data_IF_480158264851
#
_entry.id   IF_480158264851
#
_cell.length_a   1.000
_cell.length_b   1.000
_cell.length_c   1.000
_cell.angle_alpha   90.00
_cell.angle_beta   90.00
_cell.angle_gamma   90.00
#
_symmetry.space_group_name_H-M   'P 1'
#
loop_
_entity.id
_entity.type
_entity.pdbx_description
1 polymer ?
#
# COMPACT_ATOMS: atom_id res chain seq x y z
N UNK A 1 4.38 -17.98 -5.08
CA UNK A 1 4.66 -16.49 -4.40
C UNK A 1 3.52 -15.67 -5.01
N UNK A 2 2.93 -15.43 -3.78
CA UNK A 2 1.63 -14.85 -4.67
C UNK A 2 1.72 -13.00 -4.14
N UNK A 3 1.34 -12.38 -5.49
CA UNK A 3 1.30 -10.73 -5.79
C UNK A 3 -0.14 -10.59 -5.42
N UNK A 4 -0.34 -9.28 -4.15
CA UNK A 4 -1.29 -9.21 -3.52
C UNK A 4 -1.67 -7.63 -4.21
N UNK A 5 -2.28 -7.12 -4.73
CA UNK A 5 -2.94 -5.95 -5.62
C UNK A 5 -3.60 -5.22 -4.56
N UNK A 6 -3.29 -3.56 -4.30
CA UNK A 6 -4.00 -2.61 -2.84
C UNK A 6 -3.98 -1.53 -3.75
N UNK A 7 -4.88 -0.55 -3.45
CA UNK A 7 -5.87 0.45 -4.24
C UNK A 7 -6.08 1.23 -3.08
N UNK A 8 -5.86 2.63 -3.19
CA UNK A 8 -6.78 3.24 -2.16
C UNK A 8 -6.30 4.52 -3.05
N UNK A 9 -7.64 5.20 -3.06
CA UNK A 9 -7.78 6.98 -3.44
C UNK A 9 -9.06 7.52 -2.82
N UNK A 10 -8.33 8.68 -2.11
CA UNK A 10 -9.28 9.76 -1.06
C UNK A 10 -8.70 10.93 -1.20
N UNK A 11 -8.72 11.84 -0.20
CA UNK A 11 -8.82 13.21 -0.12
C UNK A 11 -6.42 12.77 0.51
N UNK A 12 -6.41 13.79 -0.10
CA UNK A 12 -4.75 13.98 0.16
C UNK A 12 -4.20 14.15 2.11
N UNK A 13 -5.35 14.95 2.70
CA UNK A 13 -5.43 15.21 4.14
C UNK A 13 -5.73 13.80 4.57
N UNK A 14 -6.22 12.93 4.35
CA UNK A 14 -6.88 11.64 5.24
C UNK A 14 -5.49 10.79 4.85
N UNK A 15 -4.57 10.47 3.55
CA UNK A 15 -3.63 10.01 3.33
C UNK A 15 -2.48 10.77 4.38
N UNK A 16 -2.24 11.70 4.31
CA UNK A 16 -1.39 12.51 5.49
C UNK A 16 -1.26 11.94 7.28
N UNK A 17 -2.63 11.23 7.08
CA UNK A 17 -2.42 11.12 8.57
C UNK A 17 -1.96 9.49 9.01
N UNK A 18 -0.72 9.81 9.31
CA UNK A 18 0.43 9.39 9.19
C UNK A 18 0.40 8.08 10.25
N UNK A 19 -0.01 8.30 11.82
CA UNK A 19 -0.03 7.87 12.77
C UNK A 19 -0.94 6.72 12.23
N UNK A 20 -2.08 6.12 11.67
CA UNK A 20 -2.94 5.33 11.50
C UNK A 20 -2.10 4.58 10.20
N UNK A 21 -0.73 5.10 9.18
CA UNK A 21 0.10 4.32 8.76
C UNK A 21 1.48 3.79 8.98
N UNK A 22 1.24 3.64 10.65
CA UNK A 22 2.48 2.78 11.00
C UNK A 22 1.67 1.79 12.09
N UNK A 23 2.37 0.96 12.27
CA UNK A 23 2.31 -0.20 13.19
C UNK A 23 2.22 0.23 14.94
N UNK A 24 1.66 -0.04 15.94
CA UNK A 24 1.85 0.42 16.94
C UNK A 24 3.38 -0.43 17.27
N UNK A 25 4.13 0.89 18.65
CA UNK A 25 5.70 -0.03 18.63
C UNK A 25 5.18 -1.26 19.28
N UNK A 26 6.21 -2.06 19.10
CA UNK A 26 6.08 -3.64 19.80
C UNK A 26 6.06 -3.34 21.32
N UNK A 27 6.72 -2.81 21.97
CA UNK A 27 6.57 -2.69 23.44
C UNK A 27 5.18 -1.40 23.53
N UNK A 28 4.50 -1.47 24.49
CA UNK A 28 3.27 -0.48 24.87
C UNK A 28 4.39 0.81 25.99
N UNK A 29 3.38 1.66 25.85
CA UNK A 29 4.06 2.58 27.28
C UNK A 29 4.08 1.83 28.94
N UNK A 30 4.84 1.91 29.28
CA UNK A 30 4.93 1.65 30.17
C UNK A 30 3.89 2.24 31.30
N UNK A 31 3.81 1.36 32.72
CA UNK A 31 3.14 1.68 33.69
C UNK A 31 3.43 2.75 34.00
N UNK A 32 2.15 3.76 34.30
CA UNK A 32 2.58 5.21 34.79
C UNK A 32 2.74 6.21 33.66
N UNK A 33 2.93 5.93 32.48
CA UNK A 33 2.81 6.65 31.63
C UNK A 33 1.54 7.86 31.48
N UNK A 34 1.34 8.75 30.71
CA UNK A 34 0.79 10.04 30.46
C UNK A 34 -0.75 9.08 29.82
N UNK A 35 -1.83 9.49 30.53
CA UNK A 35 -2.73 8.24 29.83
C UNK A 35 -2.96 8.77 28.54
N UNK A 36 -3.17 9.73 27.89
CA UNK A 36 -3.07 10.35 26.51
C UNK A 36 -1.97 9.15 25.89
N UNK A 37 -0.92 9.45 26.08
CA UNK A 37 -0.43 8.09 25.02
C UNK A 37 -0.32 6.54 25.53
N UNK A 38 -1.36 6.24 26.51
CA UNK A 38 -1.46 5.07 26.33
C UNK A 38 -2.86 5.00 25.40
N UNK A 39 -3.69 6.02 25.65
CA UNK A 39 -4.84 5.84 24.63
C UNK A 39 -4.36 6.17 23.44
N UNK A 40 -3.24 6.96 22.91
CA UNK A 40 -3.06 7.04 21.51
C UNK A 40 -2.38 5.28 20.76
N UNK A 41 -1.52 4.78 21.96
CA UNK A 41 -1.03 3.35 21.94
C UNK A 41 -2.29 2.56 21.46
N UNK A 42 -3.21 2.01 22.22
CA UNK A 42 -4.75 1.63 21.65
C UNK A 42 -5.34 2.03 20.92
N UNK A 43 -5.34 2.99 20.78
CA UNK A 43 -6.52 3.25 18.95
C UNK A 43 -5.60 3.19 18.13
N UNK A 44 -4.14 3.21 17.97
CA UNK A 44 -2.75 2.92 17.13
C UNK A 44 -3.42 1.18 16.77
N UNK A 45 -2.71 0.93 18.19
CA UNK A 45 -2.89 -1.28 18.16
C UNK A 45 -4.21 -1.17 17.68
N UNK A 46 -5.26 -1.10 17.51
CA UNK A 46 -6.52 -1.39 17.56
C UNK A 46 -6.93 -1.15 15.99
N UNK A 47 -6.58 -0.07 15.29
CA UNK A 47 -6.96 0.87 13.90
C UNK A 47 -6.25 0.44 13.33
N UNK A 48 -4.60 0.09 13.08
CA UNK A 48 -4.11 0.15 12.49
C UNK A 48 -4.05 -1.24 11.63
N UNK A 49 -4.41 -2.35 11.63
CA UNK A 49 -4.45 -3.59 11.19
C UNK A 49 -5.68 -3.60 10.32
N UNK A 50 -6.78 -2.61 10.38
CA UNK A 50 -8.01 -2.69 9.95
C UNK A 50 -8.71 -1.39 9.27
N UNK A 51 -7.82 -0.42 9.38
CA UNK A 51 -8.03 0.70 8.39
C UNK A 51 -7.33 0.72 6.65
N UNK A 52 -7.81 0.99 5.82
CA UNK A 52 -7.71 1.17 4.61
C UNK A 52 -6.33 1.90 4.15
N UNK A 53 -5.81 2.67 4.77
CA UNK A 53 -4.94 3.76 5.01
C UNK A 53 -3.71 2.90 4.06
N UNK A 54 -2.98 3.01 2.84
CA UNK A 54 -1.59 2.88 2.78
C UNK A 54 -0.40 3.02 3.66
N UNK A 55 0.13 2.11 4.60
CA UNK A 55 0.85 2.00 5.10
C UNK A 55 2.16 2.56 5.20
N UNK A 56 3.17 3.33 5.64
CA UNK A 56 4.73 3.64 5.80
C UNK A 56 5.20 2.39 5.07
N UNK A 57 5.31 1.51 5.24
CA UNK A 57 6.37 0.36 4.70
C UNK A 57 5.43 -0.64 4.24
N UNK A 58 5.47 -0.79 2.84
CA UNK A 58 4.45 -1.32 2.22
C UNK A 58 3.97 -2.20 2.38
N UNK A 59 4.88 -3.42 2.61
CA UNK A 59 5.08 -5.03 3.35
C UNK A 59 4.08 -4.74 4.03
N UNK A 60 3.65 -4.20 5.13
CA UNK A 60 2.49 -3.83 6.13
C UNK A 60 1.19 -3.80 5.11
N UNK A 61 1.10 -3.99 4.08
CA UNK A 61 -0.43 -4.22 3.77
C UNK A 61 -0.85 -5.94 3.89
N UNK A 62 0.25 -6.55 3.82
CA UNK A 62 0.01 -7.70 4.49
C UNK A 62 -0.67 -8.21 5.61
N UNK A 63 -0.57 -7.42 6.35
CA UNK A 63 -1.41 -7.38 8.18
C UNK A 63 -2.89 -6.63 7.96
N UNK A 64 -3.39 -6.20 7.07
CA UNK A 64 -4.70 -5.49 6.34
C UNK A 64 -5.39 -6.34 6.43
N UNK A 65 -6.66 -6.48 6.36
CA UNK A 65 -8.11 -7.08 6.39
C UNK A 65 -8.13 -8.02 4.55
N UNK A 66 -8.47 -8.84 4.41
CA UNK A 66 -8.32 -9.70 3.13
C UNK A 66 -9.30 -8.99 2.25
N UNK A 67 -10.22 -8.34 2.53
CA UNK A 67 -11.28 -7.70 2.04
C UNK A 67 -10.74 -6.07 1.18
N UNK A 68 -9.30 -5.95 1.49
CA UNK A 68 -8.32 -4.73 0.86
C UNK A 68 -7.81 -5.32 -0.43
N UNK A 69 -7.76 -6.33 -0.49
CA UNK A 69 -6.93 -7.25 -1.86
C UNK A 69 -7.49 -6.93 -2.66
N UNK A 70 -6.81 -6.21 -3.48
CA UNK A 70 -7.78 -6.03 -5.26
C UNK A 70 -7.55 -7.23 -6.34
N UNK A 71 -6.58 -8.34 -5.84
CA UNK A 71 -6.49 -9.00 -6.44
C UNK A 71 -4.93 -9.60 -6.51
N UNK A 72 -5.09 -10.62 -6.38
CA UNK A 72 -4.20 -12.23 -6.40
C UNK A 72 -3.26 -12.64 -7.38
N UNK A 73 -2.14 -12.71 -7.89
CA UNK A 73 -1.77 -13.09 -9.04
C UNK A 73 -0.34 -14.05 -8.48
N UNK A 74 -0.07 -14.99 -9.51
CA UNK A 74 1.33 -16.22 -9.28
C UNK A 74 1.93 -15.20 -10.03
N UNK A 75 2.19 -14.44 -10.82
CA UNK A 75 3.44 -14.49 -11.73
C UNK A 75 2.60 -12.65 -11.82
N UNK A 76 4.05 -12.05 -11.83
CA UNK A 76 4.76 -11.10 -11.30
C UNK A 76 4.15 -9.90 -12.93
N UNK A 77 4.01 -10.56 -13.99
CA UNK A 77 3.88 -9.96 -15.18
C UNK A 77 2.09 -9.39 -14.75
N UNK A 78 1.65 -10.50 -14.34
CA UNK A 78 0.10 -9.95 -14.22
C UNK A 78 -0.53 -9.05 -13.25
N UNK A 79 0.15 -9.06 -11.99
CA UNK A 79 0.10 -8.38 -11.07
C UNK A 79 0.29 -6.66 -11.32
N UNK A 80 1.82 -6.99 -12.58
CA UNK A 80 1.68 -5.14 -12.75
C UNK A 80 1.10 -4.98 -14.03
N UNK A 81 0.44 -5.82 -14.79
CA UNK A 81 -0.37 -5.42 -15.78
C UNK A 81 -1.24 -5.17 -15.05
N UNK A 82 -1.91 -5.85 -13.66
CA UNK A 82 -2.76 -4.83 -13.05
C UNK A 82 -2.61 -3.35 -12.75
N UNK A 83 -1.32 -2.87 -12.11
CA UNK A 83 -1.03 -1.43 -11.87
C UNK A 83 -0.91 -0.72 -13.01
N UNK A 84 -0.93 -1.48 -14.28
CA UNK A 84 -0.57 -0.33 -15.63
C UNK A 84 -2.41 -0.22 -16.05
N UNK A 85 -3.49 -1.17 -15.62
CA UNK A 85 -4.44 -0.81 -15.72
C UNK A 85 -5.46 -0.02 -15.17
N UNK A 86 -5.01 0.13 -13.49
CA UNK A 86 -5.52 0.92 -12.49
C UNK A 86 -4.52 1.94 -12.32
N UNK A 87 -3.37 2.14 -12.92
CA UNK A 87 -3.08 3.48 -13.96
C UNK A 87 -3.78 4.10 -14.98
N UNK A 88 -3.89 3.40 -15.68
CA UNK A 88 -5.04 4.16 -17.14
C UNK A 88 -6.28 4.35 -16.43
N UNK A 89 -7.01 3.71 -16.01
CA UNK A 89 -8.01 3.76 -15.20
C UNK A 89 -8.25 5.35 -14.97
N UNK A 90 -7.13 5.95 -14.00
CA UNK A 90 -7.55 7.04 -13.58
C UNK A 90 -6.62 7.92 -14.21
N UNK A 91 -5.72 7.74 -15.42
CA UNK A 91 -5.09 8.76 -15.98
C UNK A 91 -5.51 10.19 -16.10
N UNK A 92 -6.91 9.94 -16.83
CA UNK A 92 -7.47 11.56 -17.03
C UNK A 92 -7.71 12.48 -15.72
N UNK A 93 -7.30 11.91 -14.39
CA UNK A 93 -7.63 12.46 -13.43
C UNK A 93 -5.74 12.97 -12.85
N UNK A 94 -4.83 12.40 -13.26
CA UNK A 94 -3.54 13.07 -12.88
C UNK A 94 -3.25 14.29 -12.42
N UNK A 95 -2.71 15.12 -11.53
CA UNK A 95 -2.58 16.30 -12.04
C UNK A 95 -1.18 16.51 -12.89
N UNK A 96 -0.39 16.56 -12.34
CA UNK A 96 1.19 16.03 -13.24
C UNK A 96 0.69 15.70 -14.88
N UNK A 97 1.51 16.86 -15.90
CA UNK A 97 1.22 16.62 -17.14
C UNK A 97 2.18 14.94 -17.36
N UNK A 98 3.30 15.34 -16.79
CA UNK A 98 3.90 14.12 -17.18
C UNK A 98 3.35 12.47 -16.71
N UNK A 99 2.45 12.78 -15.76
CA UNK A 99 2.00 11.70 -14.90
C UNK A 99 0.89 10.80 -16.25
N UNK A 100 0.26 12.21 -16.97
CA UNK A 100 -0.96 11.62 -17.75
C UNK A 100 -0.32 11.40 -18.99
N UNK A 101 1.52 11.37 -18.71
CA UNK A 101 2.11 10.77 -20.97
C UNK A 101 1.67 9.47 -21.33
N UNK A 102 1.19 9.29 -22.20
CA UNK A 102 0.58 8.01 -22.70
C UNK A 102 1.40 6.47 -22.28
N UNK A 103 3.16 7.14 -22.91
CA UNK A 103 3.93 6.14 -22.30
C UNK A 103 4.33 5.61 -21.16
N UNK A 104 3.52 6.40 -20.43
CA UNK A 104 3.87 6.36 -18.54
C UNK A 104 3.45 5.07 -18.50
N UNK A 105 2.33 4.38 -18.38
CA UNK A 105 2.13 3.51 -17.57
C UNK A 105 2.61 2.22 -18.15
N UNK A 106 2.81 2.01 -19.51
CA UNK A 106 3.70 0.49 -19.72
C UNK A 106 5.43 1.23 -19.10
N UNK A 107 5.95 2.05 -18.85
CA UNK A 107 7.18 2.29 -18.08
C UNK A 107 6.70 1.75 -16.80
N UNK A 108 5.87 2.12 -16.24
CA UNK A 108 5.63 1.72 -14.56
C UNK A 108 5.51 -0.01 -14.57
N UNK A 109 4.86 -0.76 -15.71
CA UNK A 109 4.11 -1.76 -16.27
C UNK A 109 5.74 -3.04 -15.62
N UNK A 110 6.48 -2.41 -17.03
CA UNK A 110 7.91 -2.89 -17.16
C UNK A 110 8.38 -2.90 -15.65
N UNK A 111 8.86 -1.79 -15.37
CA UNK A 111 9.81 -1.38 -14.06
C UNK A 111 8.81 -2.61 -13.15
N UNK A 112 7.62 -2.64 -12.51
CA UNK A 112 7.03 -2.86 -11.49
C UNK A 112 7.00 -4.45 -11.94
N UNK A 113 7.03 -5.25 -12.97
CA UNK A 113 7.35 -6.97 -13.37
C UNK A 113 8.90 -7.47 -12.96
N UNK A 114 10.18 -6.03 -13.22
CA UNK A 114 11.09 -6.64 -13.15
C UNK A 114 11.32 -6.42 -11.13
N UNK A 115 10.93 -5.68 -10.73
CA UNK A 115 11.19 -5.27 -8.95
C UNK A 115 9.94 -6.35 -8.16
N UNK A 116 8.89 -7.20 -9.02
CA UNK A 116 8.69 -8.18 -8.42
C UNK A 116 9.33 -9.62 -8.72
N UNK A 117 9.55 -9.84 -9.87
CA UNK A 117 10.08 -10.68 -10.32
C UNK A 117 11.47 -11.24 -9.79
N UNK A 118 11.97 -9.97 -8.92
CA UNK A 118 13.00 -9.81 -8.20
C UNK A 118 12.29 -10.24 -6.44
N UNK A 119 11.55 -10.66 -6.29
CA UNK A 119 10.55 -10.69 -4.82
C UNK A 119 10.80 -8.81 -4.04
N UNK A 120 10.67 -7.87 -5.09
CA UNK A 120 10.15 -6.49 -4.14
C UNK A 120 8.86 -5.77 -4.02
N UNK A 121 8.70 -5.47 -3.18
CA UNK A 121 6.71 -4.86 -3.30
C UNK A 121 7.13 -3.63 -4.12
N UNK A 122 5.87 -3.55 -5.15
CA UNK A 122 5.60 -1.83 -5.56
C UNK A 122 4.80 -1.32 -4.75
N UNK A 123 5.21 -0.19 -4.97
CA UNK A 123 4.20 1.14 -4.52
C UNK A 123 4.71 2.35 -5.35
N UNK A 124 3.43 2.96 -6.13
CA UNK A 124 3.18 4.20 -6.79
C UNK A 124 2.27 5.11 -6.08
N UNK A 125 2.49 6.05 -5.96
CA UNK A 125 1.59 7.35 -5.57
C UNK A 125 1.12 8.78 -6.40
N UNK A 126 0.18 9.00 -6.71
CA UNK A 126 -0.42 9.84 -8.05
C UNK A 126 -1.11 11.22 -7.26
N UNK A 127 -0.87 12.01 -7.65
CA UNK A 127 -1.48 13.24 -7.63
C UNK A 127 -2.37 13.24 -8.46
N UNK A 128 -4.00 12.91 -7.52
CA UNK A 128 -5.60 13.80 -8.98
C UNK A 128 -5.71 14.70 -8.57
N UNK A 129 -6.49 15.27 -9.54
CA UNK A 129 -7.34 16.74 -9.07
C UNK A 129 -7.57 16.69 -7.79
N UNK A 130 -7.35 17.75 -7.26
CA UNK A 130 -7.02 18.22 -5.90
C UNK A 130 -8.60 18.43 -5.08
N UNK A 131 -8.48 17.93 -4.23
CA UNK A 131 -7.75 17.67 -2.98
C UNK A 131 -7.04 15.78 -3.16
N UNK A 132 -7.18 15.24 -4.12
CA UNK A 132 -7.53 13.58 -4.64
C UNK A 132 -5.84 13.19 -4.73
N UNK A 133 -5.93 11.84 -3.84
CA UNK A 133 -4.19 11.19 -3.97
C UNK A 133 -5.05 9.73 -4.50
N UNK A 134 -4.07 9.14 -5.46
CA UNK A 134 -4.48 7.74 -5.51
C UNK A 134 -3.03 7.15 -4.88
N UNK A 135 -3.35 5.92 -4.55
CA UNK A 135 -2.34 5.05 -4.48
C UNK A 135 -2.05 3.23 -4.88
N UNK A 136 -1.00 2.97 -5.13
CA UNK A 136 -1.36 1.79 -5.61
C UNK A 136 -0.30 0.40 -5.42
N UNK A 137 -0.07 -0.57 -5.17
CA UNK A 137 0.48 -1.34 -4.58
C UNK A 137 0.43 -2.80 -4.70
N UNK A 138 1.58 -3.27 -5.43
CA UNK A 138 1.93 -4.99 -5.04
C UNK A 138 2.80 -5.22 -3.94
N UNK A 139 2.22 -6.34 -3.05
CA UNK A 139 3.19 -6.96 -1.95
C UNK A 139 3.17 -8.07 -2.43
N UNK A 140 4.07 -8.73 -2.22
CA UNK A 140 4.79 -10.21 -2.20
C UNK A 140 4.17 -10.91 -1.16
N UNK A 141 3.94 -11.64 -1.05
CA UNK A 141 3.74 -12.53 0.67
C UNK A 141 4.73 -13.62 1.38
N UNK A 142 5.06 -13.99 -0.22
CA UNK A 142 6.62 -15.37 0.49
C UNK A 142 6.76 -15.67 -1.05
N UNK A 143 8.33 -15.30 -0.83
CA UNK A 143 8.89 -15.17 0.01
C UNK A 143 9.06 -13.22 0.04
N UNK A 144 8.61 -12.63 0.91
CA UNK A 144 8.70 -11.32 0.91
C UNK A 144 10.03 -11.20 1.48
N UNK A 145 10.93 -10.27 0.66
CA UNK A 145 11.97 -9.76 1.10
C UNK A 145 12.39 -8.74 2.13
N UNK A 146 11.32 -7.72 2.52
CA UNK A 146 11.01 -6.71 3.50
C UNK A 146 10.86 -7.23 4.61
N UNK A 147 9.81 -7.48 4.71
CA UNK A 147 8.99 -8.75 6.21
C UNK A 147 8.94 -9.92 5.42
N UNK A 148 9.95 -10.72 5.77
CA UNK A 148 9.45 -12.04 5.53
C UNK A 148 8.81 -13.22 6.87
N UNK A 149 8.39 -12.58 7.46
CA UNK A 149 7.44 -12.73 9.15
C UNK A 149 6.32 -12.88 8.78
N UNK A 150 5.60 -11.74 7.56
CA UNK A 150 4.27 -11.77 7.46
C UNK A 150 3.63 -12.64 6.86
N UNK A 151 2.10 -13.21 7.12
CA UNK A 151 1.48 -14.32 6.68
C UNK A 151 0.85 -13.51 5.50
N UNK A 152 0.41 -14.38 4.18
CA UNK A 152 -0.25 -14.45 3.53
C UNK A 152 -1.47 -13.79 3.57
N UNK A 153 -2.02 -12.63 3.17
CA UNK A 153 -3.59 -12.10 3.68
C UNK A 153 -4.59 -12.99 2.86
N UNK A 154 -4.28 -13.88 2.42
CA UNK A 154 -5.54 -14.71 1.10
C UNK A 154 -5.27 -16.29 2.00
N UNK A 155 -4.26 -16.47 2.66
CA UNK A 155 -4.33 -18.28 2.89
C UNK A 155 -5.05 -18.25 4.14
#
# INVERSE_FOLDING_TARGET
MHHHGYLWAGPKERFDQEALRRPPHPEPPPAGSRPELIQRYREVAAEFPVVDLPPLETAYWLVKPRALVRGTWDEAKDAAAWLGERSAEYGHRFASGDDRDVSRPALLVRDAAIRLDAGADVSYGFYLERPSYLHLAVVICSPNRSRPELPCPVR
#
